data_IF_884077459194
#
_entry.id   IF_884077459194
#
_cell.length_a   1.000
_cell.length_b   1.000
_cell.length_c   1.000
_cell.angle_alpha   90.00
_cell.angle_beta   90.00
_cell.angle_gamma   90.00
#
_symmetry.space_group_name_H-M   'P 1'
#
loop_
_entity.id
_entity.type
_entity.pdbx_description
1 polymer ?
#
# COMPACT_ATOMS: atom_id res chain seq x y z
N UNK A 1 -36.16 -32.67 18.27
CA UNK A 1 -35.19 -33.70 19.46
C UNK A 1 -34.09 -34.01 19.17
N UNK A 2 -32.92 -32.76 18.10
CA UNK A 2 -31.64 -34.08 17.99
C UNK A 2 -30.75 -33.06 18.83
N UNK A 3 -29.34 -33.97 19.21
CA UNK A 3 -28.70 -33.62 20.30
C UNK A 3 -27.39 -32.83 19.48
N UNK A 4 -27.11 -31.96 20.15
CA UNK A 4 -25.83 -31.04 20.35
C UNK A 4 -24.86 -31.53 21.01
N UNK A 5 -23.68 -31.53 20.54
CA UNK A 5 -22.26 -32.25 21.07
C UNK A 5 -21.32 -30.91 21.14
N UNK A 6 -20.84 -30.44 22.23
CA UNK A 6 -20.15 -29.58 22.31
C UNK A 6 -18.67 -30.20 22.62
N UNK A 7 -17.81 -29.53 22.19
CA UNK A 7 -16.32 -30.24 22.40
C UNK A 7 -15.14 -28.67 22.63
N UNK A 8 -14.77 -29.18 23.63
CA UNK A 8 -14.20 -27.66 24.36
C UNK A 8 -12.48 -28.48 23.68
N UNK A 9 -11.67 -27.27 23.38
CA UNK A 9 -10.08 -27.83 23.40
C UNK A 9 -9.77 -26.43 23.98
N UNK A 10 -9.22 -26.82 25.27
CA UNK A 10 -8.13 -25.84 26.11
C UNK A 10 -6.22 -26.12 25.50
N UNK A 11 -5.63 -25.25 25.32
CA UNK A 11 -4.05 -25.40 24.86
C UNK A 11 -3.69 -24.60 26.12
N UNK A 12 -2.91 -24.96 27.14
CA UNK A 12 -1.65 -24.85 28.29
C UNK A 12 -0.49 -24.80 27.77
N UNK A 13 0.40 -24.23 27.58
CA UNK A 13 2.14 -24.40 27.43
C UNK A 13 2.58 -23.17 28.22
N UNK A 14 3.23 -23.03 28.90
CA UNK A 14 4.23 -21.94 29.84
C UNK A 14 5.35 -22.51 29.46
N UNK A 15 6.37 -22.71 29.07
CA UNK A 15 7.77 -22.93 28.88
C UNK A 15 8.44 -21.96 29.18
N UNK A 16 9.32 -22.06 30.35
CA UNK A 16 10.45 -21.32 30.78
C UNK A 16 11.90 -21.58 30.23
N UNK A 17 12.54 -20.66 30.17
CA UNK A 17 14.01 -20.71 30.09
C UNK A 17 14.91 -20.19 30.81
N UNK A 18 15.89 -20.81 31.28
CA UNK A 18 16.98 -21.19 32.11
C UNK A 18 18.20 -20.07 31.96
N UNK A 19 18.51 -19.53 33.12
CA UNK A 19 19.64 -18.80 33.48
C UNK A 19 20.99 -19.97 33.24
N UNK A 20 22.10 -19.61 32.82
CA UNK A 20 23.64 -20.37 32.68
C UNK A 20 24.38 -19.67 32.70
N UNK A 21 25.56 -19.69 33.97
CA UNK A 21 26.43 -18.90 34.11
C UNK A 21 27.82 -20.23 34.48
N UNK A 22 29.14 -19.42 33.78
CA UNK A 22 30.44 -20.46 33.71
C UNK A 22 30.96 -20.92 32.65
N UNK A 23 31.65 -21.06 31.99
CA UNK A 23 33.81 -20.74 33.16
C UNK A 23 34.60 -20.61 31.79
N UNK A 24 35.36 -19.76 32.35
CA UNK A 24 36.62 -19.21 31.77
C UNK A 24 37.72 -20.07 31.20
N UNK A 25 38.15 -20.15 30.19
CA UNK A 25 39.90 -21.07 30.36
C UNK A 25 40.50 -20.00 30.12
N UNK A 26 41.93 -19.79 30.06
CA UNK A 26 42.96 -19.00 30.15
C UNK A 26 44.45 -19.76 29.56
N UNK A 27 44.71 -19.79 28.39
CA UNK A 27 46.56 -19.81 28.43
C UNK A 27 47.05 -18.74 27.16
N UNK A 28 48.23 -17.83 27.37
CA UNK A 28 48.93 -17.01 26.77
C UNK A 28 49.88 -18.09 25.93
N UNK A 29 50.30 -16.90 24.80
CA UNK A 29 51.54 -16.87 23.78
C UNK A 29 51.22 -17.65 22.40
N UNK A 30 51.36 -16.98 21.60
CA UNK A 30 52.21 -17.20 20.05
C UNK A 30 51.76 -16.35 18.98
N UNK A 31 53.30 -16.03 18.61
CA UNK A 31 53.10 -14.71 17.56
C UNK A 31 51.92 -15.15 16.18
N UNK A 32 51.61 -14.12 15.65
CA UNK A 32 50.52 -14.48 14.54
C UNK A 32 50.62 -12.86 14.23
N UNK A 33 50.74 -12.16 13.21
CA UNK A 33 50.00 -11.29 12.25
C UNK A 33 48.74 -11.65 11.80
N UNK A 34 47.57 -11.17 12.61
CA UNK A 34 46.39 -11.09 12.26
C UNK A 34 45.32 -9.74 12.52
N UNK A 35 45.54 -8.74 11.29
CA UNK A 35 45.21 -7.75 10.79
C UNK A 35 43.84 -7.83 10.89
N UNK A 36 42.95 -7.63 11.39
CA UNK A 36 41.35 -7.53 11.87
C UNK A 36 41.02 -6.84 10.55
N UNK A 37 40.25 -7.48 9.72
CA UNK A 37 39.59 -6.90 8.56
C UNK A 37 38.75 -5.76 9.36
N UNK A 38 39.40 -4.82 9.72
CA UNK A 38 38.38 -3.49 9.81
C UNK A 38 37.02 -3.29 9.08
N UNK A 39 36.03 -3.95 9.34
CA UNK A 39 34.90 -4.05 8.38
C UNK A 39 34.62 -2.43 8.41
N UNK A 40 35.31 -1.22 7.69
CA UNK A 40 34.53 -0.07 7.18
C UNK A 40 33.20 -0.95 6.45
N UNK A 41 32.44 -0.25 7.40
CA UNK A 41 31.32 -0.24 6.88
C UNK A 41 31.36 1.41 6.18
N UNK A 42 31.48 1.31 4.81
CA UNK A 42 30.60 2.81 4.15
C UNK A 42 29.46 2.97 4.51
N UNK A 43 29.34 3.69 5.41
CA UNK A 43 28.08 4.08 5.16
C UNK A 43 27.45 5.03 3.81
N UNK A 44 26.85 3.91 3.14
CA UNK A 44 26.27 4.97 1.96
C UNK A 44 25.39 6.28 2.35
N UNK A 45 26.08 7.35 1.58
CA UNK A 45 25.47 8.67 1.76
C UNK A 45 24.02 8.18 1.28
N UNK A 46 23.08 8.33 1.93
CA UNK A 46 21.56 8.11 1.72
C UNK A 46 21.55 9.26 0.18
N UNK A 47 20.84 9.20 -0.91
CA UNK A 47 20.55 9.84 -1.61
C UNK A 47 20.14 11.09 -1.40
N UNK A 48 20.41 12.54 -2.07
CA UNK A 48 19.71 13.73 -2.38
C UNK A 48 18.56 13.57 -3.14
N UNK A 49 17.41 13.60 -2.68
CA UNK A 49 16.17 13.94 -3.58
C UNK A 49 16.52 15.47 -4.64
N UNK A 50 15.70 15.25 -5.82
CA UNK A 50 15.68 16.42 -6.42
C UNK A 50 14.90 16.77 -6.90
N UNK A 51 13.75 16.63 -5.80
CA UNK A 51 12.64 16.96 -5.26
C UNK A 51 11.99 17.33 -3.44
N UNK A 52 11.49 17.69 -3.15
CA UNK A 52 10.73 17.41 -1.91
C UNK A 52 9.76 18.40 -1.81
N UNK A 53 8.01 17.97 -1.28
CA UNK A 53 7.50 18.53 -1.12
C UNK A 53 6.99 18.37 0.23
N UNK A 54 7.22 18.79 1.75
CA UNK A 54 7.33 18.61 2.87
C UNK A 54 5.98 18.65 3.37
N UNK A 55 5.16 19.06 2.48
CA UNK A 55 3.49 18.80 3.00
C UNK A 55 2.54 18.77 2.08
N UNK A 56 1.85 18.04 1.73
CA UNK A 56 1.24 17.90 0.42
C UNK A 56 -0.14 18.71 1.08
N UNK A 57 -0.71 19.16 1.99
CA UNK A 57 -2.01 19.97 2.83
C UNK A 57 -2.52 20.84 1.55
N UNK A 58 -1.80 21.52 0.78
CA UNK A 58 -2.34 21.87 -0.68
C UNK A 58 -2.10 20.80 -2.00
N UNK A 59 -2.53 19.44 -1.71
CA UNK A 59 -2.47 18.70 -2.84
C UNK A 59 -3.85 18.64 -3.48
N UNK A 60 -3.66 18.55 -5.08
CA UNK A 60 -4.51 18.48 -6.15
C UNK A 60 -5.45 17.61 -6.10
N UNK A 61 -4.61 16.21 -6.67
CA UNK A 61 -5.36 14.86 -6.54
C UNK A 61 -4.16 13.79 -7.50
N UNK A 62 -4.98 12.52 -6.79
CA UNK A 62 -4.60 11.14 -7.44
C UNK A 62 -5.74 10.78 -8.19
N UNK A 63 -5.30 10.81 -9.91
CA UNK A 63 -6.29 10.39 -10.52
C UNK A 63 -6.66 8.83 -10.92
N UNK A 64 -7.05 7.86 -11.12
CA UNK A 64 -7.03 6.61 -11.58
C UNK A 64 -7.99 6.08 -12.45
N UNK A 65 -7.11 6.15 -13.91
CA UNK A 65 -8.00 5.66 -15.21
C UNK A 65 -7.99 4.44 -14.92
N UNK A 66 -9.22 3.78 -15.13
CA UNK A 66 -10.01 2.34 -14.83
C UNK A 66 -9.40 1.50 -15.58
N UNK A 67 -9.04 0.37 -15.43
CA UNK A 67 -8.64 -0.66 -16.80
C UNK A 67 -9.94 -1.00 -17.32
N UNK A 68 -9.63 -1.57 -19.13
CA UNK A 68 -11.17 -1.84 -19.16
C UNK A 68 -11.66 -3.30 -19.38
N UNK A 69 -10.48 -4.36 -19.26
CA UNK A 69 -10.77 -5.49 -18.50
C UNK A 69 -11.10 -5.63 -17.20
N UNK A 70 -10.53 -4.75 -16.27
CA UNK A 70 -11.37 -4.63 -14.93
C UNK A 70 -12.47 -3.73 -14.85
N UNK A 71 -13.20 -3.29 -15.68
CA UNK A 71 -14.30 -2.81 -15.64
C UNK A 71 -15.37 -3.98 -16.15
N UNK A 72 -14.83 -4.76 -17.09
CA UNK A 72 -15.20 -5.63 -17.69
C UNK A 72 -15.54 -7.16 -16.77
N UNK A 73 -14.71 -6.88 -15.84
CA UNK A 73 -14.51 -7.85 -14.70
C UNK A 73 -16.08 -7.84 -13.69
N UNK A 74 -16.11 -6.09 -13.24
CA UNK A 74 -16.66 -5.70 -12.57
C UNK A 74 -18.35 -5.59 -12.96
N UNK A 75 -18.62 -5.79 -14.35
CA UNK A 75 -19.64 -6.05 -15.23
C UNK A 75 -19.85 -8.02 -14.37
N UNK A 76 -19.10 -8.85 -15.50
CA UNK A 76 -19.31 -9.80 -15.27
C UNK A 76 -19.47 -10.12 -13.82
N UNK A 77 -19.12 -9.75 -12.58
CA UNK A 77 -19.55 -10.00 -11.34
C UNK A 77 -20.95 -9.25 -10.76
N UNK A 78 -21.25 -8.80 -11.80
CA UNK A 78 -22.52 -8.04 -11.25
C UNK A 78 -22.19 -6.80 -9.89
N UNK A 79 -20.75 -6.28 -10.14
CA UNK A 79 -20.35 -5.59 -9.07
C UNK A 79 -20.54 -3.87 -9.87
N UNK A 80 -21.45 -3.23 -9.66
CA UNK A 80 -21.58 -1.63 -9.83
C UNK A 80 -20.70 -0.99 -8.81
N UNK A 81 -19.65 -0.46 -9.87
CA UNK A 81 -18.46 0.74 -9.33
C UNK A 81 -19.45 1.92 -8.70
N UNK A 82 -18.61 3.20 -7.63
CA UNK A 82 -19.06 4.08 -6.97
C UNK A 82 -18.17 4.98 -6.31
N UNK A 83 -18.16 6.07 -6.08
CA UNK A 83 -17.43 7.01 -5.37
C UNK A 83 -18.21 7.11 -3.91
N UNK A 84 -17.02 7.71 -3.09
CA UNK A 84 -17.56 8.01 -1.49
C UNK A 84 -17.31 8.83 -1.52
N UNK A 85 -17.37 10.06 -0.41
CA UNK A 85 -17.19 11.39 0.09
C UNK A 85 -17.05 12.36 -0.83
N UNK A 86 -15.70 12.53 -0.78
CA UNK A 86 -15.34 13.80 -1.96
C UNK A 86 -14.69 13.20 -3.25
N UNK A 87 -14.31 12.02 -3.36
CA UNK A 87 -14.12 11.36 -4.58
C UNK A 87 -14.92 11.49 -6.15
N UNK A 88 -14.43 11.46 -6.94
CA UNK A 88 -15.44 11.74 -8.19
C UNK A 88 -15.45 10.44 -9.21
N UNK A 89 -15.80 10.43 -10.25
CA UNK A 89 -15.61 9.44 -11.56
C UNK A 89 -16.02 10.56 -12.61
N UNK A 90 -14.91 10.54 -13.28
CA UNK A 90 -15.10 11.10 -14.17
C UNK A 90 -14.23 10.87 -15.54
N UNK A 91 -15.14 10.58 -17.01
CA UNK A 91 -14.40 10.07 -18.25
C UNK A 91 -13.78 8.12 -17.95
N UNK A 92 -14.21 7.49 -16.97
CA UNK A 92 -13.69 6.51 -16.71
C UNK A 92 -12.53 6.77 -15.23
N UNK A 93 -11.95 7.51 -15.03
CA UNK A 93 -10.83 7.83 -14.22
C UNK A 93 -11.74 8.34 -12.73
N UNK A 94 -11.17 7.44 -11.86
CA UNK A 94 -11.31 8.18 -10.19
C UNK A 94 -10.91 8.85 -9.86
N UNK A 95 -10.39 9.96 -9.23
CA UNK A 95 -10.56 11.02 -9.10
C UNK A 95 -10.34 11.41 -7.70
N UNK A 96 -9.60 11.50 -6.64
CA UNK A 96 -9.00 11.21 -4.95
C UNK A 96 -8.53 12.53 -4.65
N UNK A 97 -9.06 13.67 -3.76
CA UNK A 97 -8.46 14.51 -3.35
C UNK A 97 -7.30 14.39 -2.55
N UNK A 98 -5.76 14.80 -2.93
CA UNK A 98 -5.02 14.75 -1.72
C UNK A 98 -5.51 15.96 -0.77
N UNK A 99 -5.20 15.17 0.54
CA UNK A 99 -5.66 16.13 2.00
C UNK A 99 -4.50 16.01 2.81
N UNK A 100 -3.19 15.42 2.45
CA UNK A 100 -2.17 15.67 3.43
C UNK A 100 -1.01 14.75 2.99
N UNK A 101 -0.06 14.06 4.05
CA UNK A 101 1.29 13.76 3.60
C UNK A 101 2.08 14.32 2.75
N UNK A 102 3.45 13.74 2.28
CA UNK A 102 4.74 13.94 2.11
C UNK A 102 5.19 13.32 0.76
N UNK A 103 5.77 13.97 0.03
CA UNK A 103 6.61 13.33 -1.37
C UNK A 103 8.23 13.89 -1.20
N UNK A 104 9.08 13.11 -1.72
CA UNK A 104 10.45 12.78 -1.57
C UNK A 104 10.83 12.19 -2.91
N UNK A 105 10.90 12.74 -4.84
CA UNK A 105 11.44 12.29 -5.66
C UNK A 105 12.91 12.35 -6.26
N UNK A 106 13.18 10.78 -6.36
CA UNK A 106 14.47 11.03 -6.36
C UNK A 106 15.11 10.55 -8.05
N UNK A 107 16.18 10.36 -8.19
CA UNK A 107 16.52 10.08 -9.37
C UNK A 107 16.64 9.25 -10.31
N UNK A 108 15.41 9.01 -10.94
CA UNK A 108 15.44 7.55 -12.07
C UNK A 108 16.71 6.85 -12.20
N UNK A 109 18.02 7.59 -12.51
CA UNK A 109 19.14 7.30 -13.28
C UNK A 109 19.84 6.89 -12.10
N UNK A 110 19.79 7.50 -10.92
CA UNK A 110 20.82 6.56 -10.18
C UNK A 110 19.94 5.35 -9.72
N UNK A 111 20.91 4.33 -8.81
CA UNK A 111 20.37 2.63 -8.41
C UNK A 111 19.44 2.72 -6.66
N UNK A 112 18.93 4.30 -6.73
CA UNK A 112 18.26 4.12 -5.33
C UNK A 112 16.87 3.73 -6.20
N UNK A 113 15.86 3.12 -5.13
CA UNK A 113 14.77 2.60 -5.59
C UNK A 113 13.97 2.64 -4.22
N UNK A 114 12.77 2.92 -3.96
CA UNK A 114 11.92 3.21 -5.33
C UNK A 114 11.91 4.36 -5.52
N UNK A 115 12.03 5.66 -6.81
CA UNK A 115 12.38 6.71 -6.59
C UNK A 115 11.26 7.91 -6.24
N UNK A 116 10.11 7.57 -5.70
CA UNK A 116 9.45 8.01 -4.71
C UNK A 116 8.88 7.27 -3.73
N UNK A 117 8.97 8.55 -2.91
CA UNK A 117 8.91 8.22 -1.32
C UNK A 117 8.37 9.37 -0.30
N UNK A 118 7.70 8.76 0.77
CA UNK A 118 6.76 9.71 1.31
C UNK A 118 5.44 8.98 1.94
N UNK A 119 4.51 9.63 1.98
CA UNK A 119 3.17 9.04 2.08
C UNK A 119 1.85 10.13 1.41
N UNK A 120 0.68 9.69 1.30
CA UNK A 120 -0.16 10.88 0.41
C UNK A 120 -1.44 10.15 1.06
N UNK A 121 -2.33 10.65 1.57
CA UNK A 121 -3.07 10.89 2.49
C UNK A 121 -4.89 11.16 1.56
N UNK A 122 -5.57 10.68 1.50
CA UNK A 122 -7.00 10.65 1.21
C UNK A 122 -8.18 10.74 1.95
N UNK A 123 -7.90 11.42 2.93
CA UNK A 123 -9.14 11.64 3.71
C UNK A 123 -10.57 11.92 2.97
N UNK A 124 -11.44 10.97 3.93
CA UNK A 124 -12.70 11.33 3.45
C UNK A 124 -13.13 11.45 1.85
N UNK A 125 -12.71 10.11 1.39
CA UNK A 125 -13.05 10.16 -0.03
C UNK A 125 -12.69 8.32 0.07
N UNK A 126 -13.60 8.14 -1.27
CA UNK A 126 -13.36 6.63 -1.33
C UNK A 126 -14.09 6.28 -2.55
N UNK A 127 -13.87 4.58 -2.48
CA UNK A 127 -14.60 3.76 -3.53
C UNK A 127 -15.36 2.94 -3.37
N UNK A 128 -16.90 2.70 -4.03
CA UNK A 128 -17.39 1.41 -3.37
C UNK A 128 -17.78 0.49 -4.80
N UNK A 129 -18.03 -0.76 -4.13
CA UNK A 129 -18.61 -1.67 -4.86
C UNK A 129 -20.37 -2.13 -4.42
N UNK A 130 -21.01 -2.16 -5.07
CA UNK A 130 -22.48 -2.62 -5.08
C UNK A 130 -22.92 -3.80 -5.98
N UNK A 131 -23.63 -4.91 -4.65
CA UNK A 131 -23.93 -5.51 -5.29
C UNK A 131 -25.13 -6.17 -4.71
N UNK A 132 -26.53 -6.26 -5.31
CA UNK A 132 -27.84 -6.14 -4.60
C UNK A 132 -28.11 -5.64 -3.67
N UNK A 133 -28.35 -6.10 -1.93
CA UNK A 133 -28.27 -5.08 -1.64
C UNK A 133 -26.83 -5.08 -0.23
N UNK A 134 -25.62 -5.50 -1.02
CA UNK A 134 -24.28 -5.44 -0.44
C UNK A 134 -23.82 -4.36 -0.84
N UNK A 135 -23.22 -3.36 -0.28
CA UNK A 135 -22.41 -1.79 -0.86
C UNK A 135 -20.70 -2.85 0.19
N UNK A 136 -19.76 -2.39 -0.29
CA UNK A 136 -18.42 -2.57 0.00
C UNK A 136 -18.24 -1.16 0.08
N UNK A 137 -17.70 -0.18 1.18
CA UNK A 137 -17.19 1.39 0.73
C UNK A 137 -15.64 0.96 1.16
N UNK A 138 -14.66 1.74 0.42
CA UNK A 138 -13.33 1.17 0.52
C UNK A 138 -12.48 2.86 0.81
N UNK A 139 -12.49 3.31 1.97
CA UNK A 139 -12.49 4.72 2.15
C UNK A 139 -10.89 5.47 3.21
N UNK A 140 -10.70 6.15 3.04
CA UNK A 140 -9.56 6.93 3.47
C UNK A 140 -7.87 6.32 3.32
N UNK A 141 -7.86 6.78 1.87
CA UNK A 141 -6.42 5.95 1.84
C UNK A 141 -5.22 6.80 1.87
N UNK A 142 -4.19 5.89 2.29
CA UNK A 142 -3.18 6.13 2.67
C UNK A 142 -1.99 5.46 1.91
N UNK A 143 -1.12 5.77 0.81
CA UNK A 143 -0.55 6.24 0.09
C UNK A 143 1.16 5.94 0.73
N UNK A 144 1.56 4.59 -0.01
CA UNK A 144 3.24 4.44 0.63
C UNK A 144 3.54 4.43 -0.34
N UNK A 145 4.29 4.67 -1.29
CA UNK A 145 4.99 5.01 -2.72
C UNK A 145 6.53 4.61 -1.94
N UNK A 146 6.77 4.27 -0.79
CA UNK A 146 8.12 4.02 -0.29
C UNK A 146 8.35 2.38 -0.27
N UNK A 147 7.01 1.57 0.70
CA UNK A 147 6.49 0.18 -0.01
C UNK A 147 5.56 -0.12 -1.21
N UNK A 148 5.20 0.60 -1.75
CA UNK A 148 4.23 0.29 -3.04
C UNK A 148 3.05 0.00 -2.89
N UNK A 149 2.52 0.46 -1.54
CA UNK A 149 0.96 -0.17 -0.76
C UNK A 149 0.26 0.99 -0.59
N UNK A 150 -1.09 0.38 -1.08
CA UNK A 150 -2.33 1.10 -0.55
C UNK A 150 -3.30 0.59 0.32
N UNK A 151 -3.27 1.72 1.49
CA UNK A 151 -4.34 1.57 2.72
C UNK A 151 -5.54 1.64 2.84
N UNK A 152 -6.67 1.42 3.17
CA UNK A 152 -7.58 1.86 3.50
C UNK A 152 -8.77 1.46 4.46
N UNK A 153 -9.53 1.83 4.68
CA UNK A 153 -10.77 1.91 5.70
C UNK A 153 -11.18 0.60 4.71
N UNK A 154 -12.30 -0.14 5.26
CA UNK A 154 -12.80 -1.02 4.88
C UNK A 154 -14.72 -1.62 5.45
N UNK A 155 -15.51 -1.04 5.03
CA UNK A 155 -16.75 -1.09 5.55
C UNK A 155 -17.47 -2.52 4.59
N UNK A 156 -18.15 -2.73 5.06
CA UNK A 156 -19.70 -3.66 4.62
C UNK A 156 -20.82 -2.82 4.95
N UNK A 157 -21.92 -2.79 3.60
CA UNK A 157 -23.01 -2.14 4.41
C UNK A 157 -23.39 -1.48 6.05
N UNK A 158 -22.12 -0.53 6.00
CA UNK A 158 -21.46 0.42 7.25
C UNK A 158 -21.61 0.27 8.11
N UNK A 159 -21.15 -1.24 8.25
CA UNK A 159 -20.11 -2.13 9.48
C UNK A 159 -18.67 -2.13 9.07
N UNK A 160 -18.35 -1.69 10.01
CA UNK A 160 -16.30 -1.83 10.11
C UNK A 160 -15.86 -3.02 9.35
N UNK A 161 -15.58 -3.89 8.65
CA UNK A 161 -15.03 -4.80 8.33
C UNK A 161 -13.57 -5.18 8.56
N UNK A 162 -12.63 -4.00 8.22
CA UNK A 162 -11.72 -3.60 8.60
C UNK A 162 -10.87 -2.15 8.49
N UNK A 163 -9.77 -1.99 9.28
CA UNK A 163 -9.33 -0.39 9.56
C UNK A 163 -7.91 -0.55 8.96
N UNK A 164 -7.41 0.61 7.97
CA UNK A 164 -6.16 0.35 7.43
C UNK A 164 -5.84 -0.66 6.70
N UNK A 165 -6.73 -1.58 6.38
CA UNK A 165 -5.97 -2.93 5.54
C UNK A 165 -5.63 -2.62 4.28
N UNK A 166 -4.25 -3.37 3.45
CA UNK A 166 -3.58 -3.43 2.41
C UNK A 166 -4.59 -3.24 1.23
N UNK A 167 -5.01 -2.62 0.97
CA UNK A 167 -6.18 -2.46 -0.38
C UNK A 167 -5.05 -3.04 -1.72
N UNK A 168 -4.44 -2.05 -2.20
CA UNK A 168 -3.64 -2.31 -3.23
C UNK A 168 -1.98 -2.42 -3.51
N UNK A 169 -1.52 -3.47 -4.19
CA UNK A 169 -0.54 -2.98 -4.83
C UNK A 169 0.26 -2.14 -5.68
N UNK A 170 1.29 -0.86 -5.71
CA UNK A 170 1.65 -0.31 -6.35
C UNK A 170 2.59 -0.79 -6.91
N UNK A 171 2.88 -0.33 -8.69
CA UNK A 171 3.86 -0.70 -9.82
C UNK A 171 4.57 0.39 -10.19
N UNK A 172 5.61 1.40 -9.67
CA UNK A 172 6.40 2.29 -10.70
C UNK A 172 6.66 2.09 -11.95
N UNK A 173 7.32 0.61 -12.28
CA UNK A 173 7.84 0.09 -13.24
C UNK A 173 7.89 0.96 -14.61
N UNK A 174 6.13 1.42 -14.78
CA UNK A 174 5.80 1.94 -15.23
C UNK A 174 5.48 3.73 -15.94
N UNK A 175 6.13 4.40 -14.43
CA UNK A 175 6.12 5.56 -14.29
C UNK A 175 6.84 6.39 -15.82
N UNK A 176 6.17 7.35 -16.13
CA UNK A 176 6.44 8.21 -17.26
C UNK A 176 7.43 9.45 -16.25
N UNK A 177 8.72 9.96 -17.21
CA UNK A 177 8.98 11.32 -16.87
C UNK A 177 8.20 12.20 -15.65
N UNK A 178 9.27 12.63 -15.02
CA UNK A 178 8.27 14.01 -13.86
C UNK A 178 7.90 14.68 -14.66
N UNK A 179 6.53 15.19 -14.91
CA UNK A 179 6.00 16.42 -16.29
C UNK A 179 5.40 17.87 -15.02
N UNK A 180 5.81 18.89 -15.56
CA UNK A 180 5.53 19.96 -14.74
C UNK A 180 4.18 21.02 -15.83
N UNK A 181 3.61 20.99 -14.99
CA UNK A 181 1.96 21.84 -15.62
C UNK A 181 2.13 23.55 -15.00
N UNK A 182 2.51 24.51 -15.03
CA UNK A 182 2.58 25.33 -14.28
C UNK A 182 3.36 25.41 -13.14
N UNK A 183 2.74 25.49 -11.96
CA UNK A 183 3.15 25.02 -10.52
C UNK A 183 2.81 24.07 -9.92
N UNK A 184 2.32 23.14 -11.11
CA UNK A 184 2.00 21.13 -10.56
C UNK A 184 2.91 20.40 -11.02
N UNK A 185 3.58 19.45 -10.17
CA UNK A 185 4.07 18.19 -10.63
C UNK A 185 3.36 17.29 -10.97
N UNK A 186 3.16 16.61 -12.18
CA UNK A 186 2.74 15.58 -12.58
C UNK A 186 3.32 14.25 -12.48
N UNK A 187 2.71 13.01 -12.33
CA UNK A 187 3.93 11.82 -11.95
C UNK A 187 2.46 10.31 -12.82
N UNK A 188 2.72 10.17 -13.64
CA UNK A 188 1.94 8.97 -14.57
C UNK A 188 2.59 7.79 -14.35
N UNK A 189 1.84 6.64 -14.28
CA UNK A 189 1.99 5.51 -15.18
C UNK A 189 2.04 4.66 -13.88
N UNK A 190 1.77 4.86 -12.43
CA UNK A 190 1.98 3.29 -11.28
C UNK A 190 1.08 2.69 -12.17
N UNK A 191 0.40 1.70 -11.89
CA UNK A 191 -0.21 0.63 -12.31
C UNK A 191 -0.76 0.23 -10.59
N UNK A 192 -1.86 0.14 -10.69
CA UNK A 192 -2.63 0.09 -9.33
C UNK A 192 -3.27 -1.33 -9.45
N UNK A 193 -2.94 -2.69 -8.32
CA UNK A 193 -3.15 -4.21 -8.38
C UNK A 193 -4.08 -4.37 -6.89
N UNK A 194 -5.11 -5.03 -7.11
CA UNK A 194 -5.74 -5.57 -5.89
C UNK A 194 -4.92 -6.55 -5.23
N UNK A 195 -4.31 -5.80 -3.74
CA UNK A 195 -3.96 -6.83 -3.15
C UNK A 195 -4.47 -8.24 -2.62
N UNK A 196 -3.79 -9.17 -2.36
CA UNK A 196 -4.16 -10.69 -1.83
C UNK A 196 -5.59 -10.40 -0.85
N UNK A 197 -5.38 -9.47 0.27
CA UNK A 197 -6.09 -9.15 1.56
C UNK A 197 -7.44 -8.89 0.97
N UNK A 198 -7.45 -7.53 0.02
CA UNK A 198 -8.82 -7.37 -0.58
C UNK A 198 -9.52 -8.17 -1.29
N UNK A 199 -8.47 -8.85 -2.10
CA UNK A 199 -9.10 -9.62 -2.98
C UNK A 199 -10.10 -11.05 -2.38
N UNK A 200 -9.52 -11.98 -0.91
CA UNK A 200 -9.68 -12.44 0.01
C UNK A 200 -11.06 -11.64 0.43
N UNK A 201 -10.83 -10.46 0.62
CA UNK A 201 -12.06 -9.90 1.83
C UNK A 201 -13.10 -9.39 0.76
N UNK A 202 -13.13 -9.21 -0.64
CA UNK A 202 -13.93 -9.29 -1.73
C UNK A 202 -14.93 -10.67 -2.24
N UNK A 203 -14.14 -11.66 -2.16
CA UNK A 203 -14.19 -12.64 -2.61
C UNK A 203 -15.56 -13.69 -1.43
N UNK A 204 -14.71 -13.15 0.06
CA UNK A 204 -15.87 -13.61 0.76
C UNK A 204 -17.20 -12.73 0.97
N UNK A 205 -17.46 -11.60 1.24
CA UNK A 205 -18.38 -10.67 0.93
C UNK A 205 -19.13 -11.01 0.14
N UNK A 206 -18.77 -11.21 -1.63
CA UNK A 206 -19.64 -11.08 -2.38
C UNK A 206 -20.11 -13.37 -2.90
N UNK A 207 -19.43 -13.57 -1.80
CA UNK A 207 -19.59 -15.41 -2.35
C UNK A 207 -19.05 -15.57 -4.02
N UNK A 208 -17.82 -15.08 -4.21
CA UNK A 208 -16.91 -15.50 -5.26
C UNK A 208 -15.23 -15.42 -5.18
N UNK A 209 -15.47 -16.37 -6.30
CA UNK A 209 -13.52 -17.01 -6.46
C UNK A 209 -12.91 -16.30 -7.31
N UNK A 210 -13.29 -14.65 -8.11
CA UNK A 210 -13.51 -14.00 -9.34
C UNK A 210 -12.15 -13.27 -9.30
N UNK A 211 -12.37 -12.49 -7.85
CA UNK A 211 -11.58 -11.49 -7.84
C UNK A 211 -10.33 -12.08 -7.59
N UNK A 212 -9.08 -12.13 -8.56
CA UNK A 212 -8.12 -12.48 -8.36
C UNK A 212 -6.84 -11.58 -7.46
N UNK A 213 -5.81 -11.71 -6.85
CA UNK A 213 -4.53 -11.02 -6.46
C UNK A 213 -3.71 -10.88 -7.74
N UNK A 214 -3.23 -9.25 -7.88
CA UNK A 214 -2.69 -8.56 -8.60
C UNK A 214 -3.52 -8.48 -9.61
N UNK A 215 -4.75 -8.43 -9.62
CA UNK A 215 -5.95 -7.80 -10.57
C UNK A 215 -5.47 -6.12 -10.93
N UNK A 216 -5.15 -6.36 -12.17
CA UNK A 216 -4.68 -4.65 -12.60
C UNK A 216 -6.26 -3.95 -12.06
N UNK A 217 -6.23 -2.83 -11.26
CA UNK A 217 -7.78 -2.30 -11.40
C UNK A 217 -7.32 -0.91 -12.40
N UNK A 218 -5.97 -0.40 -12.90
CA UNK A 218 -5.98 0.61 -13.33
C UNK A 218 -4.07 1.32 -13.25
N UNK A 219 -4.67 2.42 -13.82
CA UNK A 219 -2.81 3.32 -13.98
C UNK A 219 -3.08 4.71 -13.17
N UNK A 220 -2.57 5.05 -12.44
CA UNK A 220 -2.69 6.00 -11.43
C UNK A 220 -1.89 7.44 -12.42
N UNK A 221 -2.15 8.65 -11.81
CA UNK A 221 -1.50 9.29 -11.98
C UNK A 221 -1.79 10.77 -11.05
N UNK A 222 -0.88 10.90 -10.56
CA UNK A 222 -0.66 11.93 -9.29
C UNK A 222 -0.27 13.57 -9.83
N UNK A 223 -1.03 14.49 -8.92
CA UNK A 223 -0.85 15.62 -9.48
C UNK A 223 -0.40 16.44 -8.02
N UNK A 224 0.37 17.00 -7.98
CA UNK A 224 0.67 18.05 -6.64
C UNK A 224 1.34 19.09 -7.08
N UNK A 225 0.82 20.24 -5.99
CA UNK A 225 0.96 21.67 -6.27
C UNK A 225 2.57 21.59 -5.26
N UNK A 226 3.48 22.97 -6.30
CA UNK A 226 4.59 22.98 -5.12
C UNK A 226 5.02 24.08 -4.58
N UNK A 227 4.11 24.57 -4.56
CA UNK A 227 3.65 25.93 -4.06
C UNK A 227 2.89 26.47 -3.53
#
# INVERSE_FOLDING_TARGET
MRKITKTALGFASAGMLIAGLAACSTTPASTGSSSAPESSSSAESSPVPLASIPSLDNGVDTAVLLDADFAAALTSLGLTPGTVGTATLVDGSLIFPITGGNVDYYDPEEDYRPFVQGSLEHEGSGFSLTAGETTVELTNFTIDPGTSELFGDVTVNGEVAAEQALLFNLYGGTLKPLEMDGTNAILEGTTVHISSVAAGLLNDTFATDAVADQLLVGIAKITVATE
#
